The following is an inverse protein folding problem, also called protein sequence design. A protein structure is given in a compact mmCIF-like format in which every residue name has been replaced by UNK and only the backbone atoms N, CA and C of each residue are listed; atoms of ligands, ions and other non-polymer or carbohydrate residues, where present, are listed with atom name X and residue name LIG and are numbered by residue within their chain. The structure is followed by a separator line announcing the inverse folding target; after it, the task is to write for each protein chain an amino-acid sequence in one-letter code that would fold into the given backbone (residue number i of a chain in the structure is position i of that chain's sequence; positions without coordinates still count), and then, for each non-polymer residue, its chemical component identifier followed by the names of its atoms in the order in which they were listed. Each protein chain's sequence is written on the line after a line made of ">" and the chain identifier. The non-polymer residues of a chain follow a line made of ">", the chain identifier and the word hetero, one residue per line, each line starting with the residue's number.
data_IF_627953738254
#
_entry.id   IF_627953738254
#
_cell.length_a   1.000
_cell.length_b   1.000
_cell.length_c   1.000
_cell.angle_alpha   90.00
_cell.angle_beta   90.00
_cell.angle_gamma   90.00
#
_symmetry.space_group_name_H-M   'P 1'
#
loop_
_entity.id
_entity.type
_entity.pdbx_description
1 polymer ?
#
# COMPACT_ATOMS: atom_id res chain seq x y z
N UNK A 1 6.52 -2.97 40.74
CA UNK A 1 7.67 -3.24 39.43
C UNK A 1 7.52 -1.36 38.94
N UNK A 2 8.66 -0.85 38.92
CA UNK A 2 8.42 0.47 38.50
C UNK A 2 8.14 1.11 36.76
N UNK A 3 7.29 2.16 37.22
CA UNK A 3 6.61 2.37 35.85
C UNK A 3 7.94 2.45 34.90
N UNK A 4 8.79 2.61 34.95
CA UNK A 4 9.57 2.70 33.50
C UNK A 4 10.39 1.35 33.40
N UNK A 5 9.73 -0.02 34.06
CA UNK A 5 9.80 -1.33 33.30
C UNK A 5 8.70 -1.81 32.56
N UNK A 6 7.35 -0.86 32.41
CA UNK A 6 6.59 -1.28 32.10
C UNK A 6 6.43 -0.70 30.52
N UNK A 7 7.27 0.70 30.78
CA UNK A 7 6.92 1.69 29.33
C UNK A 7 7.74 0.55 27.99
N UNK A 8 9.37 0.09 28.49
CA UNK A 8 9.82 -0.35 27.62
C UNK A 8 9.40 -2.14 26.95
N UNK A 9 8.63 -2.67 28.08
CA UNK A 9 7.68 -4.13 27.79
C UNK A 9 6.79 -4.09 26.97
N UNK A 10 6.00 -2.85 26.74
CA UNK A 10 4.74 -2.59 26.16
C UNK A 10 5.18 -3.10 24.79
N UNK A 11 4.32 -3.71 24.33
CA UNK A 11 3.87 -3.98 22.62
C UNK A 11 2.84 -3.56 22.08
N UNK A 12 2.76 -3.07 20.97
CA UNK A 12 1.89 -2.34 20.07
C UNK A 12 1.75 -3.02 19.26
N UNK A 13 0.65 -2.70 18.36
CA UNK A 13 -0.25 -3.59 17.17
C UNK A 13 0.44 -2.33 16.32
N UNK A 14 0.40 -2.49 14.66
CA UNK A 14 0.34 -1.55 13.86
C UNK A 14 -0.31 -1.96 13.17
N UNK A 15 -1.07 -1.63 11.69
CA UNK A 15 -1.92 -1.96 10.73
C UNK A 15 -1.32 -1.32 9.13
N UNK A 16 -0.92 -1.91 8.24
CA UNK A 16 -1.23 -1.21 6.78
C UNK A 16 -2.11 -2.01 6.41
N UNK A 17 -2.87 -0.85 5.99
CA UNK A 17 -4.22 -0.93 4.70
C UNK A 17 -3.82 -0.49 3.44
N UNK A 18 -3.78 -1.46 2.74
CA UNK A 18 -3.71 -1.41 1.48
C UNK A 18 -5.54 -1.16 0.78
N UNK A 19 -5.27 0.21 0.00
CA UNK A 19 -6.96 0.84 -0.11
C UNK A 19 -7.11 1.29 -1.78
N UNK A 20 -8.15 1.30 -2.00
CA UNK A 20 -8.40 1.72 -3.17
C UNK A 20 -9.30 2.87 -3.34
N UNK A 21 -8.69 4.16 -3.87
CA UNK A 21 -8.61 5.65 -3.84
C UNK A 21 -10.03 6.10 -4.86
N UNK A 22 -9.84 5.27 -5.51
CA UNK A 22 -11.46 5.42 -6.48
C UNK A 22 -12.33 4.86 -6.44
N UNK A 23 -12.40 4.21 -5.39
CA UNK A 23 -13.65 3.44 -4.97
C UNK A 23 -13.59 3.36 -3.34
N UNK A 24 -14.04 4.58 -3.05
CA UNK A 24 -14.41 5.54 -1.92
C UNK A 24 -13.71 4.34 -0.51
N UNK A 25 -12.37 4.60 -0.80
CA UNK A 25 -11.09 3.71 0.10
C UNK A 25 -11.24 2.52 0.28
N UNK A 26 -12.07 1.49 -0.32
CA UNK A 26 -12.31 0.09 -0.70
C UNK A 26 -10.88 -0.40 0.11
N UNK A 27 -11.13 -1.82 1.20
CA UNK A 27 -9.92 -2.39 1.72
C UNK A 27 -9.52 -3.34 0.82
N UNK A 28 -8.39 -3.20 0.37
CA UNK A 28 -7.81 -4.45 -0.65
C UNK A 28 -7.17 -5.54 0.31
N UNK A 29 -6.57 -5.02 1.19
CA UNK A 29 -5.92 -6.24 2.01
C UNK A 29 -4.90 -5.29 3.44
N UNK A 30 -4.35 -6.04 4.04
CA UNK A 30 -4.05 -5.88 5.17
C UNK A 30 -2.98 -6.35 5.76
N UNK A 31 -2.38 -6.01 6.69
CA UNK A 31 -0.97 -6.39 6.98
C UNK A 31 -0.99 -5.42 8.35
N UNK A 32 -0.75 -7.22 9.63
CA UNK A 32 -0.68 -6.76 10.97
C UNK A 32 0.67 -6.65 10.99
N UNK A 33 1.01 -6.13 12.24
CA UNK A 33 2.47 -6.13 12.60
C UNK A 33 2.06 -5.87 14.24
N UNK A 34 3.26 -6.09 15.05
CA UNK A 34 3.19 -6.01 16.38
C UNK A 34 5.05 -5.88 16.80
N UNK A 35 5.50 -5.31 17.63
CA UNK A 35 6.56 -5.23 18.14
C UNK A 35 6.54 -3.83 19.47
N UNK A 36 7.70 -4.11 19.87
CA UNK A 36 8.03 -3.25 21.15
C UNK A 36 7.52 -1.79 20.73
N UNK A 37 7.55 -0.43 21.48
CA UNK A 37 7.23 0.56 21.29
C UNK A 37 8.35 1.22 21.01
N UNK A 38 8.28 1.94 19.81
CA UNK A 38 9.55 2.94 19.29
C UNK A 38 10.16 2.00 18.32
N UNK A 39 9.64 0.91 18.41
CA UNK A 39 9.91 0.06 17.28
C UNK A 39 10.19 0.61 15.96
N UNK A 40 10.83 0.48 14.60
CA UNK A 40 10.88 0.90 13.10
C UNK A 40 9.46 -0.17 12.68
N UNK A 41 8.52 0.46 12.32
CA UNK A 41 8.06 -0.28 10.79
C UNK A 41 8.62 -0.77 9.72
N UNK A 42 9.39 -1.98 9.81
CA UNK A 42 10.31 -2.44 8.74
C UNK A 42 9.41 -3.22 7.49
N UNK A 43 8.54 -2.91 7.52
CA UNK A 43 7.50 -3.62 6.13
C UNK A 43 7.99 -3.25 4.93
N UNK A 44 8.55 -4.10 4.41
CA UNK A 44 8.57 -4.22 3.02
C UNK A 44 6.92 -4.21 1.59
N UNK A 45 6.55 -3.36 1.28
CA UNK A 45 5.23 -3.55 0.62
C UNK A 45 5.67 -4.38 -0.74
N UNK A 46 6.68 -4.34 -1.51
CA UNK A 46 6.94 -4.25 -2.52
C UNK A 46 6.41 -6.06 -3.40
N UNK A 47 6.31 -6.80 -2.52
CA UNK A 47 5.67 -7.53 -3.24
C UNK A 47 4.09 -7.26 -3.38
N UNK A 48 3.56 -6.82 -2.58
CA UNK A 48 2.18 -6.67 -2.65
C UNK A 48 1.68 -5.44 -3.64
N UNK A 49 2.43 -4.01 -4.28
CA UNK A 49 2.56 -3.15 -4.90
C UNK A 49 2.41 -3.98 -6.31
N UNK A 50 3.71 -5.00 -6.58
CA UNK A 50 4.14 -5.89 -7.46
C UNK A 50 2.60 -6.76 -8.03
N UNK A 51 1.94 -7.56 -6.64
CA UNK A 51 0.47 -7.83 -7.20
C UNK A 51 -0.53 -7.36 -7.59
N UNK A 52 -1.14 -5.77 -6.95
CA UNK A 52 -1.68 -4.87 -7.36
C UNK A 52 -1.69 -4.51 -8.51
N UNK A 53 -0.52 -4.35 -9.23
CA UNK A 53 0.35 -3.31 -10.03
C UNK A 53 0.00 -4.88 -11.79
N UNK A 54 -0.24 -5.62 -10.92
CA UNK A 54 -0.34 -6.78 -12.03
C UNK A 54 -2.10 -6.91 -12.14
N UNK A 55 -2.74 -6.50 -10.94
CA UNK A 55 -4.12 -6.76 -11.46
C UNK A 55 -4.46 -5.30 -11.67
N UNK A 56 -3.93 -4.70 -11.71
CA UNK A 56 -4.22 -2.99 -12.71
C UNK A 56 -4.53 -2.32 -12.14
N UNK A 57 -3.96 -2.21 -10.81
CA UNK A 57 -3.80 -0.57 -10.25
C UNK A 57 -2.54 0.09 -9.94
N UNK A 58 -2.81 1.45 -9.95
CA UNK A 58 -1.57 1.90 -10.06
C UNK A 58 -1.07 2.65 -9.12
N UNK A 59 -0.48 2.51 -7.90
CA UNK A 59 0.37 2.96 -6.87
C UNK A 59 0.19 4.59 -6.94
N UNK A 60 -0.36 4.78 -5.67
CA UNK A 60 -0.77 6.74 -5.58
C UNK A 60 -0.08 7.23 -4.36
N UNK A 61 0.08 6.50 -3.33
CA UNK A 61 0.26 6.55 -1.99
C UNK A 61 1.58 5.92 -0.74
N UNK A 62 2.26 6.01 -0.24
CA UNK A 62 2.57 5.29 0.67
C UNK A 62 2.87 5.94 1.95
N UNK A 63 2.23 5.50 3.06
CA UNK A 63 2.65 6.28 4.31
C UNK A 63 3.51 5.49 5.63
N UNK A 64 4.22 4.49 4.83
CA UNK A 64 5.41 4.37 5.17
C UNK A 64 6.73 4.53 4.94
N UNK A 65 7.01 5.60 4.02
CA UNK A 65 7.90 6.29 3.90
C UNK A 65 8.15 7.64 3.83
N UNK A 66 8.22 8.57 4.80
CA UNK A 66 7.59 9.93 4.04
C UNK A 66 9.36 10.29 4.44
N UNK A 67 9.45 11.14 3.46
CA UNK A 67 11.29 11.33 3.36
C UNK A 67 12.51 10.66 4.43
N UNK A 68 12.43 9.63 3.56
CA UNK A 68 13.07 8.53 4.09
C UNK A 68 13.50 8.23 5.28
N UNK A 69 11.77 8.51 6.19
CA UNK A 69 11.85 8.34 7.36
C UNK A 69 10.60 7.19 8.07
N UNK A 70 10.99 6.20 8.30
CA UNK A 70 10.09 5.08 8.35
C UNK A 70 9.19 5.45 9.85
N UNK A 71 7.90 5.35 10.01
CA UNK A 71 7.34 5.50 10.99
C UNK A 71 7.16 4.27 11.70
N UNK A 72 7.11 4.47 13.52
CA UNK A 72 7.48 3.93 14.61
C UNK A 72 5.92 3.08 15.22
N UNK A 73 6.62 2.14 15.86
CA UNK A 73 4.87 1.35 16.69
C UNK A 73 4.77 2.60 17.85
N UNK A 74 3.84 3.48 18.04
CA UNK A 74 3.71 4.32 18.99
C UNK A 74 2.48 4.24 19.82
N UNK A 75 2.27 4.79 20.45
CA UNK A 75 1.34 4.24 21.76
C UNK A 75 -0.02 4.15 21.58
N UNK A 76 -0.66 4.66 20.52
CA UNK A 76 -2.18 4.34 20.31
C UNK A 76 -2.55 2.96 19.60
N UNK A 77 -1.56 2.71 18.48
CA UNK A 77 -1.18 1.73 17.86
C UNK A 77 -2.14 2.31 16.15
N UNK A 78 -1.07 2.35 15.16
CA UNK A 78 -1.73 3.54 14.09
C UNK A 78 -1.72 2.15 12.66
N UNK A 79 -2.99 2.73 12.16
CA UNK A 79 -2.97 2.65 11.00
C UNK A 79 -2.21 3.26 9.93
N UNK A 80 -1.32 2.40 8.94
CA UNK A 80 -0.84 2.93 8.11
C UNK A 80 -1.44 2.99 6.29
N UNK A 81 -1.26 4.08 5.66
CA UNK A 81 -1.66 3.42 4.63
C UNK A 81 -1.21 3.47 3.13
N UNK A 82 -1.06 2.41 2.29
CA UNK A 82 -1.31 2.46 1.04
C UNK A 82 -2.05 2.56 -0.05
N UNK A 83 -2.07 3.51 -0.99
CA UNK A 83 -3.35 4.29 -1.52
C UNK A 83 -2.70 3.84 -3.18
N UNK A 84 -3.98 3.08 -4.10
CA UNK A 84 -3.88 2.99 -5.07
C UNK A 84 -4.82 3.70 -6.11
N UNK A 85 -5.24 3.80 -7.36
CA UNK A 85 -5.75 4.33 -8.36
C UNK A 85 -6.07 3.23 -9.31
N UNK A 86 -7.52 2.76 -9.63
CA UNK A 86 -7.35 2.03 -10.92
C UNK A 86 -6.90 2.27 -11.95
N UNK A 87 -6.11 1.39 -12.43
CA UNK A 87 -4.81 1.34 -13.71
C UNK A 87 -5.74 1.58 -14.59
N UNK A 88 -5.02 2.91 -15.74
CA UNK A 88 -6.08 2.63 -16.81
C UNK A 88 -6.26 1.69 -17.85
N UNK A 89 -6.32 0.79 -18.34
CA UNK A 89 -6.46 -0.15 -19.21
C UNK A 89 -6.16 0.42 -20.53
N UNK A 90 -5.09 0.72 -21.01
CA UNK A 90 -5.09 1.29 -22.66
C UNK A 90 -5.52 0.35 -23.85
N UNK A 91 -6.66 -0.15 -23.68
CA UNK A 91 -7.64 -0.97 -24.47
C UNK A 91 -7.59 -0.27 -25.91
N UNK A 92 -6.94 1.53 -25.97
CA UNK A 92 -6.74 1.80 -27.30
C UNK A 92 -5.68 1.77 -27.83
N UNK A 93 -4.23 0.84 -27.49
CA UNK A 93 -3.11 1.03 -28.19
C UNK A 93 -3.95 -0.71 -29.30
N UNK A 94 -4.00 -1.50 -28.14
CA UNK A 94 -4.70 -2.78 -29.33
C UNK A 94 -5.89 -2.44 -30.08
N UNK A 95 -6.83 -1.89 -29.84
CA UNK A 95 -8.01 -1.22 -31.10
C UNK A 95 -7.41 -0.39 -32.00
N UNK A 96 -6.34 0.86 -31.21
CA UNK A 96 -6.02 0.93 -33.03
C UNK A 96 -4.91 -0.12 -33.55
N UNK A 97 -4.40 -0.50 -33.12
CA UNK A 97 -3.61 -1.65 -34.21
C UNK A 97 -4.68 -2.24 -34.90
N UNK A 98 -5.38 -2.86 -34.29
CA UNK A 98 -6.75 -4.01 -35.05
C UNK A 98 -7.65 -3.14 -36.27
N UNK A 99 -7.66 -1.51 -36.10
CA UNK A 99 -8.09 -1.05 -36.80
C UNK A 99 -7.37 -0.27 -37.44
N UNK A 100 -6.47 0.02 -37.82
CA UNK A 100 -5.30 0.04 -38.87
C UNK A 100 -5.23 -1.21 -39.37
N UNK A 101 -5.04 -2.15 -38.74
CA UNK A 101 -4.87 -3.29 -40.14
C UNK A 101 -5.97 -3.85 -41.00
N UNK A 102 -7.49 -3.12 -40.32
CA UNK A 102 -8.30 -3.47 -41.38
C UNK A 102 -8.39 -2.38 -42.89
N UNK A 103 -8.54 -1.39 -42.14
CA UNK A 103 -8.35 -0.38 -43.43
C UNK A 103 -7.19 -1.09 -44.33
N UNK A 104 -6.08 -1.24 -43.95
CA UNK A 104 -5.22 -1.66 -44.81
C UNK A 104 -5.19 -3.23 -45.67
N UNK A 105 -6.71 -3.14 -45.53
CA UNK A 105 -7.16 -4.48 -46.38
C UNK A 105 -8.45 -4.54 -47.20
N UNK A 106 -8.76 -2.90 -47.36
CA UNK A 106 -9.67 -2.83 -48.58
C UNK A 106 -9.63 -1.84 -49.57
#
# INVERSE_FOLDING_TARGET
>A
MSKFTDMFNKSIRAEIEFIDLDNGEAKLDKVEGKEKQNAPIDYDPSDKIEEFTNEGYELASKDLDINGVKPTYDDDGHIYYIGFHHGTTVLMQNILLMAIAAINWQ
#
